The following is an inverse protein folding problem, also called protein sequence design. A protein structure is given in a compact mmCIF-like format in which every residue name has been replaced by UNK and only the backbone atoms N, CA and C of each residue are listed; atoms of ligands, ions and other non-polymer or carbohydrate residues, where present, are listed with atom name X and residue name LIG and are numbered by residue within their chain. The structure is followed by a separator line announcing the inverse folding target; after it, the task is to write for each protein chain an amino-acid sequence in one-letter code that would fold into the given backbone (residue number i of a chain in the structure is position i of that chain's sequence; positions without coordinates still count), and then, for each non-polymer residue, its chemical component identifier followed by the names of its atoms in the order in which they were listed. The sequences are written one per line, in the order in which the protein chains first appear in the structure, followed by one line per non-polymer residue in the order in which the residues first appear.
data_IF_079349094522
#
_entry.id   IF_079349094522
#
_cell.length_a   1.000
_cell.length_b   1.000
_cell.length_c   1.000
_cell.angle_alpha   90.00
_cell.angle_beta   90.00
_cell.angle_gamma   90.00
#
_symmetry.space_group_name_H-M   'P 1'
#
loop_
_entity.id
_entity.type
_entity.pdbx_description
1 polymer ?
#
# COMPACT_ATOMS: atom_id res chain seq x y z
N UNK A 1 -4.19 1.19 -12.34
CA UNK A 1 -5.47 1.02 -11.23
C UNK A 1 -4.41 1.67 -10.12
N UNK A 2 -4.91 3.08 -9.64
CA UNK A 2 -4.71 4.08 -9.03
C UNK A 2 -5.26 3.64 -7.54
N UNK A 3 -4.45 3.74 -6.59
CA UNK A 3 -5.23 3.88 -5.19
C UNK A 3 -4.31 4.74 -4.67
N UNK A 4 -5.01 6.25 -4.43
CA UNK A 4 -4.43 7.92 -3.90
C UNK A 4 -4.51 7.70 -2.04
N UNK A 5 -3.54 6.77 -1.53
CA UNK A 5 -3.87 7.08 0.08
C UNK A 5 -3.62 8.81 0.64
N UNK A 6 -3.67 9.79 -0.29
CA UNK A 6 -3.43 10.95 0.67
C UNK A 6 -5.02 11.49 0.49
N UNK A 7 -4.38 12.28 1.94
CA UNK A 7 -5.91 13.11 2.81
C UNK A 7 -6.89 13.68 2.28
N UNK A 8 -6.31 14.81 1.55
CA UNK A 8 -7.31 15.38 0.59
C UNK A 8 -7.71 14.94 -0.79
N UNK A 9 -8.29 15.71 -1.50
CA UNK A 9 -9.34 15.01 -2.91
C UNK A 9 -8.97 15.82 -3.95
N UNK A 10 -7.76 16.86 -3.54
CA UNK A 10 -7.41 18.23 -4.87
C UNK A 10 -7.12 17.55 -5.72
N UNK A 11 -6.31 16.17 -5.57
CA UNK A 11 -5.80 15.48 -6.75
C UNK A 11 -6.56 14.91 -7.54
N UNK A 12 -8.09 14.56 -6.79
CA UNK A 12 -8.62 13.62 -7.78
C UNK A 12 -9.57 13.75 -9.41
N UNK A 13 -9.38 15.14 -9.39
CA UNK A 13 -9.79 15.67 -10.62
C UNK A 13 -8.90 15.59 -12.12
N UNK A 14 -7.99 15.95 -11.17
CA UNK A 14 -6.52 15.59 -12.44
C UNK A 14 -6.26 13.96 -12.49
N UNK A 15 -6.83 12.82 -11.98
CA UNK A 15 -6.79 11.69 -12.38
C UNK A 15 -8.03 11.71 -13.16
N UNK A 16 -9.68 11.96 -13.10
CA UNK A 16 -10.57 12.15 -13.83
C UNK A 16 -10.04 12.26 -15.38
N UNK A 17 -9.73 13.57 -15.41
CA UNK A 17 -9.45 14.32 -16.59
C UNK A 17 -8.49 13.72 -17.45
N UNK A 18 -7.37 13.05 -16.35
CA UNK A 18 -6.40 11.81 -17.58
C UNK A 18 -6.96 10.66 -18.00
N UNK A 19 -8.34 10.66 -17.43
CA UNK A 19 -9.16 9.01 -17.48
C UNK A 19 -8.77 7.82 -16.78
N UNK A 20 -7.55 7.73 -15.95
CA UNK A 20 -6.69 6.87 -15.33
C UNK A 20 -7.69 6.18 -14.36
N UNK A 21 -7.72 5.30 -14.42
CA UNK A 21 -8.62 4.38 -13.21
C UNK A 21 -8.07 4.60 -11.68
N UNK A 22 -9.03 5.30 -10.73
CA UNK A 22 -8.44 5.16 -9.46
C UNK A 22 -9.34 5.09 -8.20
N UNK A 23 -9.19 5.00 -7.24
CA UNK A 23 -9.56 4.69 -6.25
C UNK A 23 -9.07 5.61 -5.13
N UNK A 24 -10.08 6.50 -4.24
CA UNK A 24 -9.59 7.40 -3.00
C UNK A 24 -9.32 6.94 -2.17
N UNK A 25 -8.55 6.16 -1.38
CA UNK A 25 -8.73 5.39 0.07
C UNK A 25 -7.98 5.94 1.22
N UNK A 26 -8.04 7.56 1.84
CA UNK A 26 -7.40 8.24 2.58
C UNK A 26 -6.53 7.52 4.20
N UNK A 27 -5.55 7.50 4.01
CA UNK A 27 -5.03 6.68 5.21
C UNK A 27 -5.78 6.74 6.46
N UNK A 28 -5.83 5.84 7.51
CA UNK A 28 -7.06 5.79 8.13
C UNK A 28 -6.31 6.32 9.43
N UNK A 29 -7.51 6.17 10.31
CA UNK A 29 -7.21 6.61 11.96
C UNK A 29 -6.35 5.49 11.89
N UNK A 30 -5.74 5.32 13.30
CA UNK A 30 -5.04 4.15 13.82
C UNK A 30 -5.74 2.80 14.02
N UNK A 31 -7.12 3.34 14.82
CA UNK A 31 -7.65 2.30 15.35
C UNK A 31 -8.20 1.20 14.11
N UNK A 32 -8.69 2.11 12.95
CA UNK A 32 -9.21 1.35 11.67
C UNK A 32 -7.90 0.65 10.75
N UNK A 33 -6.90 0.90 10.83
CA UNK A 33 -5.94 0.57 10.24
C UNK A 33 -5.94 -1.11 9.68
N UNK A 34 -6.37 -1.86 10.93
CA UNK A 34 -6.32 -3.69 9.55
C UNK A 34 -7.11 -3.57 9.05
N UNK A 35 -8.40 -3.05 9.46
CA UNK A 35 -10.07 -3.42 8.94
C UNK A 35 -9.44 -2.96 7.34
N UNK A 36 -8.80 -1.55 7.33
CA UNK A 36 -8.52 -0.79 6.26
C UNK A 36 -7.70 -1.69 5.22
N UNK A 37 -6.38 -2.24 5.68
CA UNK A 37 -5.77 -3.37 5.26
C UNK A 37 -6.02 -4.39 4.43
N UNK A 38 -6.73 -4.93 5.27
CA UNK A 38 -8.08 -5.63 4.62
C UNK A 38 -8.27 -5.57 3.56
N UNK A 39 -9.24 -4.65 3.42
CA UNK A 39 -9.72 -3.97 2.25
C UNK A 39 -9.05 -3.50 1.28
N UNK A 40 -8.01 -2.98 1.35
CA UNK A 40 -6.81 -2.35 0.51
C UNK A 40 -6.19 -3.50 -0.19
N UNK A 41 -5.90 -4.49 0.32
CA UNK A 41 -5.36 -5.97 0.26
C UNK A 41 -6.05 -6.49 -0.79
N UNK A 42 -7.19 -6.83 -0.61
CA UNK A 42 -8.23 -7.46 -1.40
C UNK A 42 -8.39 -6.83 -2.98
N UNK A 43 -8.81 -5.14 -2.82
CA UNK A 43 -9.15 -4.70 -3.68
C UNK A 43 -7.41 -4.35 -4.76
N UNK A 44 -6.24 -4.13 -4.23
CA UNK A 44 -4.65 -4.59 -4.62
C UNK A 44 -5.11 -6.08 -5.28
N UNK A 45 -4.84 -6.80 -4.44
CA UNK A 45 -4.57 -8.43 -5.12
C UNK A 45 -5.99 -8.56 -6.55
N UNK A 46 -6.97 -8.07 -6.29
CA UNK A 46 -8.50 -8.24 -6.85
C UNK A 46 -7.80 -7.50 -8.32
N UNK A 47 -7.57 -6.32 -8.54
CA UNK A 47 -6.72 -5.58 -9.91
C UNK A 47 -5.41 -6.25 -10.07
N UNK A 48 -4.69 -7.00 -9.26
CA UNK A 48 -3.44 -7.83 -9.77
C UNK A 48 -4.04 -8.89 -10.78
N UNK A 49 -4.73 -9.79 -9.95
CA UNK A 49 -5.40 -10.74 -10.63
C UNK A 49 -6.00 -10.53 -12.01
N UNK A 50 -6.82 -9.45 -12.21
CA UNK A 50 -7.13 -8.46 -13.60
C UNK A 50 -6.56 -8.68 -14.15
N UNK A 51 -4.71 -8.43 -14.14
CA UNK A 51 -3.64 -7.99 -15.32
C UNK A 51 -3.82 -6.93 -15.24
N UNK A 52 -4.14 -6.22 -13.89
CA UNK A 52 -3.96 -4.72 -14.47
C UNK A 52 -2.56 -4.32 -12.81
N UNK A 53 -1.92 -3.25 -14.13
CA UNK A 53 -0.71 -2.39 -13.20
C UNK A 53 -1.31 -1.96 -12.04
N UNK A 54 -0.89 -1.98 -10.52
CA UNK A 54 -1.45 -1.41 -9.59
C UNK A 54 -0.42 0.13 -9.61
N UNK A 55 -0.69 1.35 -9.11
CA UNK A 55 -0.64 2.23 -8.35
C UNK A 55 -0.13 2.59 -7.19
N UNK A 56 0.41 2.66 -6.03
CA UNK A 56 0.19 3.07 -5.13
C UNK A 56 0.29 4.81 -4.31
N UNK A 57 -0.15 5.39 -4.23
CA UNK A 57 0.37 6.99 -4.02
C UNK A 57 -0.01 7.18 -2.73
N UNK A 58 1.06 8.34 -2.18
CA UNK A 58 1.47 8.81 -0.76
C UNK A 58 1.96 10.29 -1.11
N UNK A 59 1.59 11.21 -0.16
CA UNK A 59 2.33 12.34 -0.29
C UNK A 59 3.81 12.14 0.09
N UNK A 60 4.24 11.16 0.68
CA UNK A 60 6.01 10.61 0.64
C UNK A 60 6.26 9.45 0.27
N UNK A 61 6.37 8.65 0.52
CA UNK A 61 7.26 7.36 0.39
C UNK A 61 8.16 7.42 1.36
N UNK A 62 7.71 6.73 2.27
CA UNK A 62 8.44 6.72 3.74
C UNK A 62 7.71 5.69 4.72
N UNK A 63 8.33 5.17 5.75
CA UNK A 63 8.21 3.83 6.32
C UNK A 63 6.97 3.84 6.72
N UNK A 64 5.73 4.38 6.94
CA UNK A 64 4.09 4.22 6.84
C UNK A 64 3.87 3.24 5.31
N UNK A 65 4.34 3.81 4.39
CA UNK A 65 4.36 2.86 2.77
C UNK A 65 4.65 2.22 2.86
N UNK A 66 6.52 1.59 2.97
CA UNK A 66 6.76 0.73 3.24
C UNK A 66 6.43 0.14 4.33
N UNK A 67 5.93 0.11 5.65
CA UNK A 67 5.36 -0.77 6.44
C UNK A 67 4.00 -1.98 5.73
N UNK A 68 2.87 -0.70 4.80
CA UNK A 68 2.12 -1.35 4.46
C UNK A 68 2.45 -2.04 3.19
N UNK A 69 3.10 -1.80 2.21
CA UNK A 69 3.77 -2.54 1.27
C UNK A 69 4.34 -4.32 1.77
N UNK A 70 5.41 -4.29 2.79
CA UNK A 70 5.35 -5.15 3.42
C UNK A 70 4.59 -6.02 3.86
N UNK A 71 3.24 -5.47 4.81
CA UNK A 71 2.80 -6.51 5.18
C UNK A 71 1.47 -6.73 4.00
N UNK A 72 1.45 -6.61 2.82
CA UNK A 72 0.59 -6.75 1.83
C UNK A 72 1.79 -7.89 1.12
N UNK A 73 2.97 -8.14 1.19
CA UNK A 73 3.59 -9.07 0.95
C UNK A 73 3.55 -10.63 1.30
N UNK A 74 3.70 -10.03 3.02
CA UNK A 74 2.84 -11.10 3.54
C UNK A 74 1.32 -12.09 3.38
N UNK A 75 0.28 -10.45 3.58
CA UNK A 75 -0.63 -11.41 3.75
C UNK A 75 -1.09 -12.15 2.23
N UNK A 76 -0.76 -11.73 1.28
CA UNK A 76 -0.59 -12.08 -0.31
C UNK A 76 0.33 -13.41 -0.22
N UNK A 77 1.11 -14.07 0.81
CA UNK A 77 1.74 -15.21 0.72
C UNK A 77 3.00 -15.22 0.00
N UNK A 78 3.64 -13.85 -0.63
CA UNK A 78 4.84 -13.85 -1.71
C UNK A 78 5.61 -13.73 -1.10
N UNK A 79 5.94 -13.68 0.62
CA UNK A 79 6.91 -13.63 1.47
C UNK A 79 6.25 -14.73 2.80
N UNK A 80 7.45 -15.48 3.05
CA UNK A 80 7.07 -16.90 4.10
C UNK A 80 7.30 -15.88 5.72
N UNK A 81 8.04 -14.90 5.83
CA UNK A 81 8.79 -14.62 7.32
C UNK A 81 9.05 -13.44 7.11
N UNK A 82 8.30 -13.10 8.35
CA UNK A 82 8.67 -11.48 8.92
C UNK A 82 10.27 -11.06 8.76
N UNK A 83 11.14 -11.96 9.18
CA UNK A 83 12.72 -11.06 8.49
C UNK A 83 12.99 -11.11 7.24
N UNK A 84 12.61 -12.38 6.22
CA UNK A 84 12.01 -11.89 4.76
C UNK A 84 11.64 -10.84 4.14
N UNK A 85 10.43 -10.13 4.94
CA UNK A 85 9.78 -9.46 4.27
C UNK A 85 10.54 -7.99 4.29
N UNK A 86 10.80 -7.67 5.95
CA UNK A 86 11.81 -7.09 6.37
C UNK A 86 12.66 -6.81 5.33
N UNK A 87 14.15 -7.64 5.37
CA UNK A 87 15.29 -7.28 4.39
C UNK A 87 14.55 -7.04 2.88
N UNK A 88 13.67 -7.72 2.43
CA UNK A 88 13.00 -7.62 0.77
C UNK A 88 12.24 -6.04 0.67
N UNK A 89 11.82 -5.25 1.59
CA UNK A 89 10.91 -3.89 1.88
C UNK A 89 11.83 -3.27 1.62
N UNK A 90 13.18 -3.02 2.71
CA UNK A 90 14.34 -2.00 2.78
C UNK A 90 14.80 -2.33 1.55
N UNK A 91 14.89 -3.22 0.68
CA UNK A 91 15.69 -3.56 -0.43
C UNK A 91 14.72 -2.90 -1.61
N UNK A 92 13.76 -3.25 -1.45
CA UNK A 92 12.98 -1.78 -2.95
C UNK A 92 12.61 -0.84 -2.54
N UNK A 93 12.58 -0.57 -1.15
CA UNK A 93 12.40 1.27 -1.09
C UNK A 93 13.43 1.67 -0.02
N UNK A 94 14.69 1.01 -0.07
CA UNK A 94 16.22 1.83 0.23
C UNK A 94 15.86 2.78 1.86
N UNK A 95 14.93 1.77 2.22
CA UNK A 95 14.83 2.79 3.92
C UNK A 95 14.67 1.79 4.80
N UNK A 96 15.70 1.85 5.79
CA UNK A 96 14.99 0.81 6.89
C UNK A 96 13.86 0.85 7.76
N UNK A 97 13.17 -0.13 7.61
CA UNK A 97 11.85 -0.80 8.41
C UNK A 97 12.45 -0.85 10.11
N UNK A 98 11.68 0.53 10.55
CA UNK A 98 11.41 0.84 11.93
C UNK A 98 10.86 -0.94 12.57
N UNK A 99 11.11 -1.19 14.42
CA UNK A 99 10.59 -2.43 14.79
C UNK A 99 9.02 -2.94 14.78
N UNK A 100 8.18 -1.39 14.15
CA UNK A 100 6.59 -1.67 13.71
C UNK A 100 6.74 -2.79 12.62
N UNK A 101 7.48 -3.45 11.87
CA UNK A 101 7.32 -4.80 10.82
C UNK A 101 7.23 -5.73 11.44
N UNK A 102 7.85 -6.09 12.85
CA UNK A 102 8.04 -7.27 13.54
C UNK A 102 6.96 -7.27 14.17
N UNK A 103 5.86 -6.98 14.16
CA UNK A 103 4.52 -6.96 15.30
C UNK A 103 2.66 -7.31 14.04
N UNK A 104 3.57 -7.35 13.30
CA UNK A 104 2.48 -7.83 12.20
C UNK A 104 2.84 -9.56 11.69
#
# INVERSE_FOLDING_TARGET
MLYSLIAGSHNLHNYEELGMPFRHRPWPAHDQLAQYMEVLFTEIQGAMTAGLQVLVQKEEVGERLCGLMAAYLLWAGLVQTGPQVTALAERIFQQRLGPMAESL
#
